data_IF_904214606521
#
_entry.id   IF_904214606521
#
_cell.length_a   1.000
_cell.length_b   1.000
_cell.length_c   1.000
_cell.angle_alpha   90.00
_cell.angle_beta   90.00
_cell.angle_gamma   90.00
#
_symmetry.space_group_name_H-M   'P 1'
#
loop_
_entity.id
_entity.type
_entity.pdbx_description
1 polymer ?
#
# COMPACT_ATOMS: atom_id res chain seq x y z
N UNK A 1 -7.10 -19.73 -25.81
CA UNK A 1 -6.04 -19.10 -25.34
C UNK A 1 -6.26 -17.12 -24.67
N UNK A 2 -6.59 -17.12 -23.69
CA UNK A 2 -7.35 -15.86 -23.29
C UNK A 2 -5.63 -15.18 -22.51
N UNK A 3 -5.64 -14.12 -22.55
CA UNK A 3 -4.46 -12.97 -22.61
C UNK A 3 -4.59 -13.01 -20.54
N UNK A 4 -3.48 -13.09 -20.10
CA UNK A 4 -3.28 -12.75 -18.79
C UNK A 4 -3.76 -11.49 -18.12
N UNK A 5 -3.92 -10.27 -19.01
CA UNK A 5 -4.67 -9.33 -18.58
C UNK A 5 -5.91 -8.98 -17.70
N UNK A 6 -6.88 -10.16 -18.54
CA UNK A 6 -8.57 -9.94 -17.58
C UNK A 6 -8.64 -10.40 -16.01
N UNK A 7 -7.66 -10.87 -16.09
CA UNK A 7 -7.46 -11.73 -14.11
C UNK A 7 -7.18 -10.24 -13.27
N UNK A 8 -6.56 -9.25 -13.62
CA UNK A 8 -5.93 -8.49 -12.68
C UNK A 8 -7.41 -7.52 -12.11
N UNK A 9 -8.41 -7.64 -12.65
CA UNK A 9 -9.16 -6.61 -12.15
C UNK A 9 -9.98 -7.08 -11.07
N UNK A 10 -9.93 -8.69 -11.13
CA UNK A 10 -10.92 -9.42 -10.20
C UNK A 10 -10.33 -10.24 -9.31
N UNK A 11 -9.09 -9.63 -8.86
CA UNK A 11 -7.88 -10.58 -7.92
C UNK A 11 -8.29 -10.00 -6.18
N UNK A 12 -9.08 -10.67 -5.81
CA UNK A 12 -9.56 -10.37 -4.96
C UNK A 12 -8.72 -10.28 -3.28
N UNK A 13 -7.44 -10.50 -3.55
CA UNK A 13 -6.20 -10.87 -2.94
C UNK A 13 -5.41 -9.58 -3.33
N UNK A 14 -5.89 -8.25 -4.03
CA UNK A 14 -4.93 -7.49 -4.55
C UNK A 14 -5.60 -5.93 -4.59
N UNK A 15 -5.13 -5.34 -4.23
CA UNK A 15 -5.39 -3.85 -4.55
C UNK A 15 -4.33 -2.75 -4.97
N UNK A 16 -4.72 -1.99 -5.77
CA UNK A 16 -3.82 -1.24 -6.58
C UNK A 16 -4.37 0.50 -6.51
N UNK A 17 -3.53 0.94 -5.98
CA UNK A 17 -3.68 2.48 -6.58
C UNK A 17 -2.69 2.84 -7.99
N UNK A 18 -3.38 3.72 -9.10
CA UNK A 18 -2.04 4.14 -9.67
C UNK A 18 -2.44 5.51 -9.57
N UNK A 19 -0.63 5.84 -9.49
CA UNK A 19 -0.06 7.19 -9.47
C UNK A 19 -0.40 7.76 -10.83
N UNK A 20 -0.70 9.05 -11.27
CA UNK A 20 -0.94 10.03 -11.74
C UNK A 20 -0.26 11.13 -11.18
N UNK A 21 0.75 11.74 -12.18
CA UNK A 21 1.06 13.31 -12.27
C UNK A 21 0.17 14.20 -12.84
N UNK A 22 -0.07 15.60 -11.82
CA UNK A 22 -0.82 16.21 -12.63
C UNK A 22 0.37 17.40 -13.76
N UNK A 23 0.02 16.73 -15.35
CA UNK A 23 0.92 17.66 -16.16
C UNK A 23 -0.23 18.47 -16.81
N UNK A 24 0.71 19.14 -17.54
CA UNK A 24 -0.42 20.48 -18.19
C UNK A 24 -0.82 20.13 -19.25
N UNK A 25 -2.16 19.79 -19.30
CA UNK A 25 -3.27 18.83 -20.14
C UNK A 25 -3.09 17.17 -20.03
N UNK A 26 -2.12 16.80 -19.27
CA UNK A 26 -2.35 15.16 -19.11
C UNK A 26 -2.05 14.53 -17.92
N UNK A 27 -2.68 13.51 -17.49
CA UNK A 27 -2.36 12.73 -16.26
C UNK A 27 -1.43 11.93 -16.95
N UNK A 28 -0.10 12.21 -17.06
CA UNK A 28 0.48 10.47 -16.92
C UNK A 28 0.77 9.71 -15.90
N UNK A 29 0.78 8.40 -16.14
CA UNK A 29 1.27 7.71 -15.06
C UNK A 29 2.68 7.55 -14.34
N UNK A 30 3.03 7.31 -13.60
CA UNK A 30 4.23 7.65 -13.07
C UNK A 30 4.46 6.45 -12.19
N UNK A 31 3.94 5.51 -11.58
CA UNK A 31 4.11 4.68 -10.73
C UNK A 31 2.59 4.31 -9.97
N UNK A 32 2.70 3.02 -9.24
CA UNK A 32 1.72 2.49 -8.58
C UNK A 32 2.36 1.94 -6.79
N UNK A 33 1.09 1.96 -6.42
CA UNK A 33 0.31 1.79 -4.82
C UNK A 33 0.32 0.11 -4.87
N UNK A 34 1.10 -1.07 -4.55
CA UNK A 34 0.25 -2.65 -4.84
C UNK A 34 -0.09 -2.72 -2.88
N UNK A 35 -0.95 -3.28 -2.92
CA UNK A 35 -0.73 -4.34 -1.82
C UNK A 35 -1.29 -5.99 -1.94
N UNK A 36 -0.80 -6.66 -1.83
CA UNK A 36 -0.69 -8.20 -1.90
C UNK A 36 -1.53 -8.72 -0.49
N UNK A 37 -2.74 -9.61 -0.29
CA UNK A 37 -3.34 -9.75 0.44
C UNK A 37 -2.78 -11.57 1.24
N UNK A 38 -2.55 -11.81 1.86
CA UNK A 38 -2.05 -13.35 2.11
C UNK A 38 -2.57 -13.81 3.27
N UNK A 39 -2.85 -15.31 2.74
CA UNK A 39 -4.02 -15.78 3.63
C UNK A 39 -5.46 -15.10 4.02
N UNK A 40 -6.24 -15.97 5.18
CA UNK A 40 -7.28 -15.89 5.64
C UNK A 40 -7.27 -14.32 6.36
N UNK A 41 -7.94 -13.22 6.21
CA UNK A 41 -7.97 -12.10 7.09
C UNK A 41 -8.72 -11.97 8.57
N UNK A 42 -9.10 -13.46 8.53
CA UNK A 42 -9.24 -14.07 10.04
C UNK A 42 -8.24 -14.61 10.98
N UNK A 43 -7.70 -15.50 10.05
CA UNK A 43 -6.11 -16.05 10.85
C UNK A 43 -5.50 -15.06 11.20
N UNK A 44 -3.92 -15.57 12.10
CA UNK A 44 -2.79 -14.63 12.92
C UNK A 44 -2.04 -14.66 11.82
N UNK A 45 -2.17 -15.69 11.36
CA UNK A 45 -0.54 -15.43 9.62
C UNK A 45 -1.52 -14.24 8.93
N UNK A 46 -2.33 -13.76 8.41
CA UNK A 46 -2.66 -12.82 7.34
C UNK A 46 -1.42 -11.52 7.28
N UNK A 47 -1.34 -11.78 5.98
CA UNK A 47 -0.21 -10.83 6.01
C UNK A 47 -0.69 -9.38 4.29
N UNK A 48 -0.61 -8.39 4.43
CA UNK A 48 -0.59 -7.60 3.56
C UNK A 48 0.22 -6.83 3.27
N UNK A 49 0.87 -7.64 2.01
CA UNK A 49 2.02 -6.56 1.49
C UNK A 49 2.33 -5.41 0.50
N UNK A 50 2.62 -4.46 1.04
CA UNK A 50 3.09 -3.11 0.45
C UNK A 50 4.12 -3.32 -0.41
N UNK A 51 4.06 -2.83 -2.37
CA UNK A 51 4.52 -2.28 -2.66
C UNK A 51 4.57 -1.01 -3.35
N UNK A 52 5.53 -0.10 -3.41
CA UNK A 52 5.62 1.43 -4.55
C UNK A 52 6.31 1.22 -5.27
N UNK A 53 5.93 1.38 -6.91
CA UNK A 53 7.07 1.88 -7.78
C UNK A 53 6.82 3.87 -7.91
N UNK A 54 7.86 4.09 -8.61
CA UNK A 54 8.16 5.29 -9.61
C UNK A 54 8.37 5.20 -10.26
N UNK A 55 7.90 4.87 -11.64
CA UNK A 55 8.33 4.16 -13.18
C UNK A 55 9.34 5.02 -13.51
N UNK A 56 8.52 6.39 -13.73
CA UNK A 56 9.68 7.45 -14.23
C UNK A 56 10.46 8.55 -13.21
N UNK A 57 11.89 8.39 -13.81
CA UNK A 57 12.75 9.09 -13.38
C UNK A 57 13.12 10.33 -12.98
N UNK A 58 12.68 10.94 -13.54
CA UNK A 58 11.84 12.75 -13.34
C UNK A 58 10.95 13.21 -12.56
N UNK A 59 10.18 11.74 -12.22
CA UNK A 59 9.47 12.27 -11.06
C UNK A 59 9.93 11.72 -9.34
N UNK A 60 11.12 10.40 -9.51
CA UNK A 60 11.96 9.88 -8.19
C UNK A 60 12.17 11.54 -7.65
N UNK A 61 12.84 11.39 -5.73
CA UNK A 61 13.16 12.10 -5.12
C UNK A 61 12.14 13.79 -4.97
N UNK A 62 10.91 13.35 -5.41
CA UNK A 62 10.15 14.80 -5.05
C UNK A 62 8.88 14.59 -3.75
N UNK A 63 9.22 13.12 -3.18
CA UNK A 63 8.52 12.95 -2.62
C UNK A 63 6.91 11.96 -2.38
N UNK A 64 6.57 11.83 -3.71
CA UNK A 64 5.18 11.24 -4.55
C UNK A 64 5.39 10.04 -4.04
N UNK A 65 5.97 8.96 -3.96
CA UNK A 65 6.12 7.64 -3.03
C UNK A 65 5.40 7.86 -1.79
N UNK A 66 6.09 8.58 -1.42
CA UNK A 66 5.58 8.73 -0.12
C UNK A 66 4.72 9.44 0.25
N UNK A 67 3.70 10.26 -0.23
CA UNK A 67 1.88 10.81 -0.49
C UNK A 67 1.47 9.88 -0.78
N UNK A 68 1.71 9.08 -2.29
CA UNK A 68 1.06 7.88 -2.48
C UNK A 68 0.69 6.61 -1.65
N UNK A 69 1.63 6.56 -0.71
CA UNK A 69 1.89 5.48 0.58
C UNK A 69 1.47 5.91 1.32
N UNK A 70 0.83 7.27 1.79
CA UNK A 70 -0.06 7.69 3.25
C UNK A 70 -1.20 7.20 2.95
N UNK A 71 -1.65 7.61 1.77
CA UNK A 71 -2.82 7.86 1.15
C UNK A 71 -3.46 5.88 0.80
N UNK A 72 -2.34 5.49 0.62
CA UNK A 72 -2.89 3.96 0.29
C UNK A 72 -2.80 3.23 2.15
N UNK A 73 -2.53 3.59 2.93
CA UNK A 73 -1.52 2.91 4.04
C UNK A 73 -3.33 3.62 4.95
N UNK A 74 -3.17 4.91 4.76
CA UNK A 74 -4.88 5.33 5.11
C UNK A 74 -5.99 4.97 5.03
N UNK A 75 -6.38 4.56 3.62
CA UNK A 75 -7.69 4.15 2.79
C UNK A 75 -7.39 2.76 3.49
N UNK A 76 -6.69 1.94 3.86
CA UNK A 76 -6.87 0.73 4.11
C UNK A 76 -6.65 0.32 5.70
N UNK A 77 -6.37 1.26 6.22
CA UNK A 77 -6.40 1.52 7.96
C UNK A 77 -7.43 1.70 8.47
N UNK A 78 -7.97 2.73 7.82
CA UNK A 78 -8.88 3.69 8.47
C UNK A 78 -10.45 3.05 8.45
N UNK A 79 -11.04 3.78 9.39
CA UNK A 79 -12.48 3.20 10.01
C UNK A 79 -12.79 3.98 8.86
N UNK A 80 -14.07 3.39 8.05
CA UNK A 80 -15.18 3.63 7.12
C UNK A 80 -15.69 5.10 7.67
N UNK A 81 -16.06 5.24 8.94
CA UNK A 81 -16.55 6.20 9.50
C UNK A 81 -15.72 7.88 9.01
N UNK A 82 -14.63 7.68 9.04
CA UNK A 82 -13.60 8.63 8.18
C UNK A 82 -13.80 8.94 7.23
N UNK A 83 -14.56 8.42 6.13
CA UNK A 83 -14.83 8.57 4.86
C UNK A 83 -15.99 9.39 4.63
N UNK A 84 -17.09 9.18 5.42
CA UNK A 84 -18.77 9.17 5.40
C UNK A 84 -18.78 10.95 5.29
N UNK A 85 -19.57 11.17 4.45
CA UNK A 85 -20.12 12.73 4.54
C UNK A 85 -20.71 12.76 5.45
N UNK A 86 -21.53 13.45 7.05
CA UNK A 86 -22.26 13.40 7.65
C UNK A 86 -23.55 14.11 6.87
N UNK A 87 -24.03 14.09 5.08
CA UNK A 87 -25.19 14.04 4.86
C UNK A 87 -25.34 12.94 4.19
N UNK A 88 -26.04 11.89 4.91
CA UNK A 88 -26.13 10.48 3.95
C UNK A 88 -27.51 10.31 3.60
N UNK A 89 -27.75 11.13 2.70
CA UNK A 89 -28.99 10.86 1.49
C UNK A 89 -28.85 9.33 0.68
N UNK A 90 -27.56 8.80 0.68
CA UNK A 90 -27.94 7.39 0.39
C UNK A 90 -26.54 6.87 0.97
N UNK A 91 -26.95 5.74 1.68
CA UNK A 91 -26.31 4.84 2.00
C UNK A 91 -25.42 4.21 1.35
N UNK A 92 -23.71 4.65 1.81
CA UNK A 92 -22.51 4.13 1.48
C UNK A 92 -22.41 2.60 1.39
N UNK A 93 -22.64 1.81 0.41
CA UNK A 93 -22.00 0.67 0.46
C UNK A 93 -20.32 0.54 1.75
N UNK A 94 -20.95 -0.83 2.64
CA UNK A 94 -19.38 -1.05 3.23
C UNK A 94 -17.98 -1.80 2.35
N UNK A 95 -17.06 -0.97 2.77
CA UNK A 95 -15.95 -0.97 2.50
C UNK A 95 -15.58 -2.29 2.11
N UNK A 96 -15.14 -3.44 0.98
CA UNK A 96 -14.74 -4.44 0.38
C UNK A 96 -14.11 -5.00 2.37
N UNK A 97 -14.48 -6.35 2.07
CA UNK A 97 -13.71 -7.00 2.70
C UNK A 97 -12.24 -7.39 1.88
N UNK A 98 -11.28 -7.14 3.09
CA UNK A 98 -11.34 -7.34 4.46
C UNK A 98 -10.64 -5.60 5.49
N UNK A 99 -11.15 -4.71 4.36
CA UNK A 99 -11.19 -3.57 5.21
C UNK A 99 -12.02 -2.94 6.46
N UNK A 100 -11.37 -2.62 7.56
CA UNK A 100 -9.79 -2.17 7.54
C UNK A 100 -9.32 -2.87 7.77
N UNK A 101 -7.67 -3.50 7.45
CA UNK A 101 -6.79 -4.09 7.71
C UNK A 101 -5.72 -3.27 9.12
N UNK A 102 -5.84 -4.20 9.78
CA UNK A 102 -4.59 -4.22 10.94
C UNK A 102 -3.63 -3.86 10.56
N UNK A 103 -3.26 -2.35 11.62
CA UNK A 103 -1.41 -2.35 11.18
C UNK A 103 -0.48 -3.40 11.41
N UNK A 104 -0.48 -4.04 12.14
CA UNK A 104 0.26 -5.46 12.63
C UNK A 104 0.25 -6.09 10.96
N UNK A 105 -0.66 -6.31 10.88
CA UNK A 105 -0.54 -7.76 9.43
C UNK A 105 0.24 -7.07 8.13
N UNK A 106 0.22 -5.66 8.42
CA UNK A 106 1.25 -4.84 7.19
C UNK A 106 2.68 -4.93 6.98
N UNK A 107 3.12 -5.74 5.96
CA UNK A 107 4.55 -5.87 6.11
C UNK A 107 5.10 -5.17 4.49
N UNK A 108 6.57 -5.32 4.60
CA UNK A 108 7.38 -4.61 3.01
C UNK A 108 8.66 -5.84 3.19
N UNK A 109 8.63 -6.15 1.88
CA UNK A 109 9.59 -6.88 1.54
C UNK A 109 10.89 -5.92 0.61
N UNK A 110 12.08 -5.48 1.31
CA UNK A 110 12.88 -4.60 0.62
C UNK A 110 14.23 -5.25 0.18
N UNK A 111 15.11 -5.14 -0.81
CA UNK A 111 16.33 -5.53 -0.93
C UNK A 111 17.32 -5.16 -0.22
N UNK A 112 18.19 -5.61 0.34
CA UNK A 112 18.91 -4.95 2.07
C UNK A 112 19.46 -3.88 1.49
N UNK A 113 20.18 -3.52 0.38
CA UNK A 113 20.92 -2.15 -0.72
C UNK A 113 19.90 -0.95 -0.66
N UNK A 114 18.73 -1.23 -1.19
CA UNK A 114 17.89 -0.40 -1.45
C UNK A 114 17.28 0.44 -0.13
N UNK A 115 18.61 1.29 0.18
CA UNK A 115 18.62 2.20 1.05
C UNK A 115 17.53 3.61 1.14
N UNK A 116 16.85 4.03 -0.39
CA UNK A 116 15.80 4.92 -0.59
C UNK A 116 14.60 4.38 -0.34
N UNK A 117 13.96 2.95 -0.20
CA UNK A 117 13.10 2.44 -0.16
C UNK A 117 12.60 2.24 1.82
N UNK A 118 14.45 1.78 2.44
CA UNK A 118 14.35 1.64 3.66
C UNK A 118 13.70 2.71 4.31
N UNK A 119 14.31 4.17 3.72
CA UNK A 119 14.04 5.33 4.38
C UNK A 119 12.97 5.93 4.18
N UNK A 120 12.37 5.56 3.21
CA UNK A 120 10.70 5.58 2.71
C UNK A 120 9.99 4.79 3.73
N UNK A 121 10.29 3.85 4.13
CA UNK A 121 9.15 2.96 4.82
C UNK A 121 9.84 3.61 6.85
N UNK A 122 11.00 3.86 7.05
CA UNK A 122 10.92 3.91 8.28
C UNK A 122 10.27 5.25 8.82
N UNK A 123 10.33 6.24 7.54
CA UNK A 123 9.96 7.49 7.46
C UNK A 123 7.69 7.41 7.76
N UNK A 124 7.43 6.00 7.24
CA UNK A 124 6.08 5.65 8.01
C UNK A 124 6.10 4.87 8.58
N UNK A 125 6.85 4.71 9.68
CA UNK A 125 7.00 3.90 11.18
C UNK A 125 7.00 2.53 10.76
N UNK A 126 7.17 2.14 9.27
CA UNK A 126 7.54 0.50 9.84
C UNK A 126 9.44 0.48 10.34
N UNK A 127 9.39 -0.91 11.13
CA UNK A 127 11.06 -1.39 11.18
C UNK A 127 11.19 -2.58 10.90
N UNK A 128 12.22 -2.67 10.79
CA UNK A 128 13.08 -3.75 10.68
C UNK A 128 12.39 -5.08 11.54
N UNK A 129 12.02 -5.91 10.75
CA UNK A 129 11.23 -7.16 11.92
C UNK A 129 12.19 -8.45 11.56
N UNK A 130 13.15 -8.63 10.27
CA UNK A 130 13.55 -9.73 9.65
C UNK A 130 14.83 -9.32 8.87
N UNK A 131 15.74 -9.40 8.95
CA UNK A 131 16.78 -9.03 8.62
C UNK A 131 16.86 -10.05 6.78
N UNK A 132 18.23 -9.50 5.72
CA UNK A 132 17.98 -9.88 4.49
C UNK A 132 17.76 -11.48 4.85
N UNK A 133 17.12 -11.95 3.95
CA UNK A 133 16.44 -13.45 3.38
C UNK A 133 17.73 -13.82 2.50
N UNK A 134 17.93 -15.00 1.94
CA UNK A 134 18.46 -16.15 0.87
C UNK A 134 18.48 -14.89 -0.46
N UNK A 135 17.29 -14.26 -0.73
CA UNK A 135 17.18 -13.36 -1.54
C UNK A 135 17.72 -11.81 -1.65
N UNK A 136 18.46 -11.86 -0.28
CA UNK A 136 18.68 -10.44 -0.04
C UNK A 136 17.70 -9.30 0.36
N UNK A 137 16.50 -10.05 0.63
CA UNK A 137 15.63 -9.08 0.81
C UNK A 137 15.25 -8.80 2.58
N UNK A 138 15.25 -8.16 3.04
CA UNK A 138 14.92 -7.79 4.31
C UNK A 138 13.50 -7.48 4.90
N UNK A 139 12.82 -7.83 5.75
CA UNK A 139 11.08 -7.88 5.93
C UNK A 139 11.00 -6.42 7.24
N UNK A 140 10.01 -5.49 6.47
CA UNK A 140 10.06 -4.65 7.86
C UNK A 140 8.12 -4.58 7.96
N UNK A 141 7.75 -4.36 9.17
CA UNK A 141 6.72 -3.98 9.57
C UNK A 141 6.15 -2.45 10.50
N UNK A 142 5.00 -2.30 10.26
CA UNK A 142 4.53 -1.04 11.66
C UNK A 142 4.87 -1.91 12.93
N UNK A 143 5.51 -0.86 13.92
CA UNK A 143 4.76 -1.07 15.14
C UNK A 143 3.57 -0.45 15.75
N UNK A 144 2.88 -1.15 16.57
CA UNK A 144 1.93 -0.76 16.95
C UNK A 144 1.59 0.64 17.41
N UNK A 145 2.82 1.57 18.23
CA UNK A 145 2.36 2.64 18.55
C UNK A 145 2.68 4.26 17.32
N UNK A 146 3.28 3.62 16.03
CA UNK A 146 3.04 5.00 15.15
C UNK A 146 1.79 5.49 14.41
N UNK A 147 0.87 5.33 14.74
CA UNK A 147 -0.54 5.41 14.16
C UNK A 147 -1.19 6.19 14.90
N UNK A 148 -1.04 7.11 15.44
CA UNK A 148 -1.84 8.15 16.12
C UNK A 148 -1.89 9.27 15.22
N UNK A 149 -3.23 9.40 14.33
CA UNK A 149 -3.94 10.81 13.22
C UNK A 149 -4.77 11.18 13.90
#
# INVERSE_FOLDING_TARGET
>A
MLSTAEHWREDDDKLTFIILANGEGDLPMIGDVNIFLKGDPNDEDFEAEVGVMIAEESYRGKGLALEALRLMLSYVTASPALFTNPSPTLALPNPPFPFPIRSDSLAVRIGQENRASTRLFERLGFVETRGANAFGEKEMRIRQDFLSV
#
